data_IF_402447875348
#
_entry.id   IF_402447875348
#
_cell.length_a   1.000
_cell.length_b   1.000
_cell.length_c   1.000
_cell.angle_alpha   90.00
_cell.angle_beta   90.00
_cell.angle_gamma   90.00
#
_symmetry.space_group_name_H-M   'P 1'
#
loop_
_entity.id
_entity.type
_entity.pdbx_description
1 polymer ?
#
# COMPACT_ATOMS: atom_id res chain seq x y z
N UNK A 1 13.58 44.04 -2.46
CA UNK A 1 14.73 42.36 -3.26
C UNK A 1 15.60 41.99 -2.02
N UNK A 2 15.96 41.38 -1.94
CA UNK A 2 16.60 40.17 -0.81
C UNK A 2 18.53 40.69 -1.11
N UNK A 3 18.98 40.91 -0.08
CA UNK A 3 20.62 40.81 -0.06
C UNK A 3 21.12 40.73 1.24
N UNK A 4 22.40 39.69 0.39
CA UNK A 4 23.15 38.92 2.27
C UNK A 4 24.40 38.54 1.60
N UNK A 5 24.56 37.58 2.51
CA UNK A 5 25.65 36.71 2.45
C UNK A 5 25.29 35.26 2.00
N UNK A 6 23.97 35.60 2.14
CA UNK A 6 23.67 33.51 1.92
C UNK A 6 24.00 33.12 0.32
N UNK A 7 24.81 32.21 0.34
CA UNK A 7 24.67 31.98 -1.15
C UNK A 7 23.35 30.75 -1.18
N UNK A 8 23.34 30.25 -2.64
CA UNK A 8 22.13 29.29 -2.98
C UNK A 8 22.57 27.79 -3.13
N UNK A 9 22.77 27.48 -1.67
CA UNK A 9 23.64 26.00 -1.22
C UNK A 9 22.10 25.74 0.17
N UNK A 10 22.50 24.48 0.21
CA UNK A 10 21.78 24.15 1.61
C UNK A 10 22.19 24.65 2.77
N UNK A 11 23.74 24.56 2.79
CA UNK A 11 23.99 25.48 4.18
C UNK A 11 23.71 26.90 4.42
N UNK A 12 23.84 27.55 3.15
CA UNK A 12 23.18 29.33 3.25
C UNK A 12 21.97 29.34 3.49
N UNK A 13 21.26 28.42 2.46
CA UNK A 13 19.63 28.40 3.19
C UNK A 13 19.13 27.84 4.69
N UNK A 14 19.53 27.24 5.15
CA UNK A 14 19.70 26.09 6.18
C UNK A 14 20.90 26.04 6.89
N UNK A 15 21.51 26.44 7.85
CA UNK A 15 22.50 25.81 8.88
C UNK A 15 23.07 27.13 8.85
N UNK A 16 23.57 27.66 7.90
CA UNK A 16 24.91 28.95 8.11
C UNK A 16 24.72 30.16 9.07
N UNK A 17 25.22 30.80 9.83
CA UNK A 17 25.26 32.16 10.58
C UNK A 17 25.13 33.15 9.24
N UNK A 18 23.95 33.71 8.56
CA UNK A 18 24.25 34.25 7.59
C UNK A 18 23.29 35.89 7.65
N UNK A 19 23.73 36.84 7.50
CA UNK A 19 23.05 38.15 7.60
C UNK A 19 22.37 38.70 5.95
N UNK A 20 21.28 38.82 6.06
CA UNK A 20 20.57 39.16 4.77
C UNK A 20 19.81 40.26 5.40
N UNK A 21 18.97 41.33 4.14
CA UNK A 21 18.20 42.47 4.30
C UNK A 21 17.16 42.24 3.43
N UNK A 22 16.03 42.38 3.58
CA UNK A 22 15.46 42.59 3.05
C UNK A 22 14.59 44.60 2.94
N UNK A 23 14.56 44.83 1.52
CA UNK A 23 14.24 45.92 1.27
C UNK A 23 13.28 45.90 0.14
N UNK A 24 12.44 47.32 0.42
CA UNK A 24 10.88 47.38 -0.44
C UNK A 24 11.22 48.86 -0.94
N UNK A 25 12.44 49.69 -1.02
CA UNK A 25 12.48 50.94 -1.38
C UNK A 25 12.97 50.86 -2.77
N UNK A 26 11.87 51.78 -3.23
CA UNK A 26 11.40 51.57 -4.94
C UNK A 26 13.56 51.89 -5.30
N UNK A 27 13.75 52.87 -5.28
CA UNK A 27 14.84 53.38 -5.25
C UNK A 27 16.32 52.30 -5.18
N UNK A 28 16.45 51.76 -4.22
CA UNK A 28 17.27 50.76 -4.12
C UNK A 28 17.21 49.41 -4.83
N UNK A 29 15.51 49.17 -5.24
CA UNK A 29 15.15 47.85 -6.10
C UNK A 29 16.01 48.69 -7.70
N UNK A 30 15.69 49.63 -8.04
CA UNK A 30 15.97 50.43 -9.07
C UNK A 30 17.36 50.19 -9.53
N UNK A 31 18.05 49.98 -8.61
CA UNK A 31 19.89 50.35 -8.88
C UNK A 31 20.29 48.69 -8.26
N UNK A 32 19.92 48.40 -7.90
CA UNK A 32 19.94 46.96 -7.66
C UNK A 32 19.92 46.26 -9.55
N UNK A 33 18.50 46.46 -10.09
CA UNK A 33 18.16 45.78 -11.18
C UNK A 33 19.24 46.74 -12.12
N UNK A 34 19.30 47.44 -12.34
CA UNK A 34 20.49 48.31 -13.14
C UNK A 34 21.80 47.57 -13.44
N UNK A 35 22.35 47.67 -12.03
CA UNK A 35 23.53 46.37 -11.84
C UNK A 35 23.28 45.24 -12.22
N UNK A 36 22.24 44.66 -11.77
CA UNK A 36 22.27 43.39 -12.78
C UNK A 36 22.28 43.24 -14.38
N UNK A 37 21.60 44.42 -14.79
CA UNK A 37 21.33 44.49 -15.90
C UNK A 37 22.70 44.79 -16.45
N UNK A 38 23.28 44.99 -16.24
CA UNK A 38 24.52 45.86 -16.43
C UNK A 38 26.10 44.44 -16.80
N UNK A 39 25.45 43.99 -15.66
CA UNK A 39 26.26 42.31 -15.62
C UNK A 39 26.15 41.67 -16.26
N UNK A 40 24.72 41.30 -16.45
CA UNK A 40 23.73 40.65 -17.67
C UNK A 40 24.19 40.89 -18.99
N UNK A 41 24.86 42.36 -19.56
CA UNK A 41 25.35 42.54 -20.46
C UNK A 41 26.51 42.79 -20.97
N UNK A 42 27.55 42.42 -20.06
CA UNK A 42 29.10 42.17 -19.99
C UNK A 42 28.90 41.15 -21.13
N UNK A 43 30.50 41.18 -21.84
CA UNK A 43 30.70 40.01 -22.86
C UNK A 43 30.81 38.75 -22.12
N UNK A 44 30.96 39.05 -20.94
CA UNK A 44 31.00 37.38 -19.92
C UNK A 44 30.18 36.76 -19.46
N UNK A 45 29.09 37.33 -19.97
CA UNK A 45 28.02 36.61 -19.78
C UNK A 45 27.12 35.84 -20.56
N UNK A 46 27.56 34.79 -20.80
CA UNK A 46 27.06 33.33 -22.00
C UNK A 46 25.69 32.89 -21.96
N UNK A 47 25.31 32.29 -22.74
CA UNK A 47 24.45 31.75 -22.78
C UNK A 47 24.86 29.68 -22.39
N UNK A 48 24.09 29.88 -21.21
CA UNK A 48 24.53 28.34 -20.47
C UNK A 48 23.44 27.20 -20.75
N UNK A 49 22.66 27.08 -21.66
CA UNK A 49 21.49 26.56 -21.55
C UNK A 49 21.73 25.04 -22.05
N UNK A 50 22.83 25.29 -22.58
CA UNK A 50 22.56 23.69 -23.81
C UNK A 50 24.00 22.61 -22.29
N UNK A 51 24.64 23.39 -22.00
CA UNK A 51 25.59 22.91 -21.07
C UNK A 51 25.34 22.48 -19.69
N UNK A 52 23.90 23.26 -19.53
CA UNK A 52 23.03 23.21 -17.91
C UNK A 52 22.08 22.01 -18.32
N UNK A 53 21.45 21.85 -19.86
CA UNK A 53 20.96 20.66 -20.14
C UNK A 53 21.72 19.15 -20.05
N UNK A 54 23.05 18.95 -20.33
CA UNK A 54 24.01 18.20 -20.45
C UNK A 54 24.15 17.46 -19.17
N UNK A 55 24.11 19.47 -18.00
CA UNK A 55 24.43 18.51 -16.57
C UNK A 55 23.10 18.14 -16.39
N UNK A 56 22.04 18.28 -16.56
CA UNK A 56 20.71 17.63 -15.99
C UNK A 56 20.58 16.00 -16.36
N UNK A 57 20.94 15.98 -17.80
CA UNK A 57 21.01 14.40 -18.28
C UNK A 57 21.68 13.65 -17.84
N UNK A 58 22.72 14.31 -17.09
CA UNK A 58 23.58 13.20 -16.40
C UNK A 58 23.35 13.07 -14.99
N UNK A 59 22.27 14.02 -14.26
CA UNK A 59 21.82 13.90 -13.00
C UNK A 59 20.26 13.31 -12.37
N UNK A 60 19.51 13.22 -13.91
CA UNK A 60 18.57 12.00 -13.57
C UNK A 60 18.95 11.03 -13.79
N UNK A 61 18.48 10.07 -12.48
CA UNK A 61 18.85 8.47 -12.64
C UNK A 61 17.80 8.30 -13.61
N UNK A 62 17.99 7.48 -14.57
CA UNK A 62 17.00 7.07 -15.63
C UNK A 62 16.34 5.80 -15.33
N UNK A 63 15.59 5.87 -14.12
CA UNK A 63 14.12 5.10 -13.78
C UNK A 63 13.56 5.18 -14.70
N UNK A 64 12.77 4.50 -15.26
CA UNK A 64 11.70 4.28 -16.00
C UNK A 64 10.44 4.41 -15.07
N UNK A 65 9.42 5.22 -15.58
CA UNK A 65 8.59 4.74 -14.66
C UNK A 65 8.15 3.26 -14.10
N UNK A 66 8.26 2.65 -14.73
CA UNK A 66 7.97 0.96 -14.70
C UNK A 66 8.93 0.38 -13.10
N UNK A 67 10.35 0.91 -13.44
CA UNK A 67 11.44 0.88 -12.51
C UNK A 67 10.86 1.43 -11.04
N UNK A 68 10.41 2.37 -11.15
CA UNK A 68 10.07 3.39 -9.87
C UNK A 68 8.68 2.55 -9.28
N UNK A 69 7.72 2.22 -10.29
CA UNK A 69 6.53 1.78 -9.49
C UNK A 69 6.89 0.66 -9.44
N UNK A 70 7.91 0.05 -9.67
CA UNK A 70 7.89 -2.03 -9.81
C UNK A 70 8.77 -1.78 -8.10
N UNK A 71 10.11 -0.64 -7.24
CA UNK A 71 10.77 -0.46 -6.78
C UNK A 71 9.34 -0.26 -5.58
N UNK A 72 8.79 0.55 -5.58
CA UNK A 72 7.99 0.99 -4.88
C UNK A 72 6.47 -0.10 -4.66
N UNK A 73 6.03 -1.04 -5.52
CA UNK A 73 5.18 -1.80 -4.73
C UNK A 73 6.38 -3.03 -4.21
N UNK A 74 7.98 -3.33 -4.84
CA UNK A 74 8.53 -4.15 -3.98
C UNK A 74 8.51 -3.61 -2.29
N UNK A 75 9.26 -2.31 -1.88
CA UNK A 75 8.98 -1.89 -0.62
C UNK A 75 7.82 -1.87 0.29
N UNK A 76 6.84 -1.99 -0.87
CA UNK A 76 5.34 -1.85 0.10
C UNK A 76 5.46 -3.50 0.45
N UNK A 77 5.18 -4.68 -0.39
CA UNK A 77 4.69 -6.36 -0.02
C UNK A 77 6.17 -7.06 0.60
N UNK A 78 7.18 -6.09 0.39
CA UNK A 78 8.71 -7.01 0.21
C UNK A 78 8.03 -8.09 2.24
N UNK A 79 7.76 -7.41 2.93
CA UNK A 79 7.54 -7.91 4.45
C UNK A 79 6.59 -9.59 3.88
N UNK A 80 5.24 -9.21 3.02
CA UNK A 80 4.57 -10.14 2.99
C UNK A 80 4.86 -10.84 2.08
N UNK A 81 5.97 -10.49 0.94
CA UNK A 81 6.48 -11.79 0.28
C UNK A 81 7.23 -12.69 1.27
N UNK A 82 7.96 -11.89 2.30
CA UNK A 82 9.42 -12.59 2.69
C UNK A 82 8.64 -13.71 3.69
N UNK A 83 7.38 -13.52 4.54
CA UNK A 83 6.56 -14.31 5.21
C UNK A 83 5.69 -15.27 4.33
N UNK A 84 5.53 -14.79 2.90
CA UNK A 84 5.11 -16.13 2.23
C UNK A 84 5.55 -17.32 1.36
N UNK A 85 7.19 -16.60 1.53
CA UNK A 85 8.29 -18.03 1.43
C UNK A 85 8.42 -18.75 2.51
N UNK A 86 7.72 -18.49 3.87
CA UNK A 86 8.18 -19.66 4.93
C UNK A 86 7.25 -20.37 5.36
N UNK A 87 6.06 -19.77 4.60
CA UNK A 87 4.90 -20.50 5.31
C UNK A 87 4.36 -21.69 4.43
N UNK A 88 4.49 -22.88 5.04
CA UNK A 88 4.39 -24.22 4.99
C UNK A 88 2.89 -24.48 4.20
N UNK A 89 2.02 -23.82 4.78
CA UNK A 89 0.21 -24.16 4.63
C UNK A 89 -0.26 -23.69 3.68
N UNK A 90 0.13 -22.58 2.54
CA UNK A 90 -0.06 -22.04 1.23
C UNK A 90 0.59 -22.77 0.00
N UNK A 91 0.90 -23.74 0.20
CA UNK A 91 2.00 -24.20 -0.95
C UNK A 91 1.36 -24.57 -2.25
N UNK A 92 -0.04 -24.73 -1.91
CA UNK A 92 -1.20 -24.84 -3.51
C UNK A 92 -2.31 -23.42 -3.91
N UNK A 93 -1.35 -22.39 -3.00
CA UNK A 93 -2.46 -20.84 -3.08
C UNK A 93 -0.97 -20.27 -4.45
N UNK A 94 -1.87 -19.38 -5.20
CA UNK A 94 -1.34 -18.86 -6.23
C UNK A 94 -0.40 -17.57 -5.39
N UNK A 95 0.69 -17.05 -5.75
CA UNK A 95 1.14 -15.93 -5.10
C UNK A 95 0.64 -14.72 -4.34
N UNK A 96 0.00 -14.12 -5.33
CA UNK A 96 -1.31 -13.26 -4.98
C UNK A 96 -2.16 -13.73 -3.75
N UNK A 97 -2.83 -14.88 -3.70
CA UNK A 97 -3.50 -15.51 -2.53
C UNK A 97 -2.60 -15.50 -1.42
N UNK A 98 -1.30 -16.12 -1.28
CA UNK A 98 -0.61 -16.34 0.02
C UNK A 98 -0.89 -14.50 0.19
N UNK A 99 -0.05 -13.71 -0.70
CA UNK A 99 -0.54 -12.02 0.16
C UNK A 99 -1.53 -11.62 0.47
N UNK A 100 -3.18 -12.28 -0.04
CA UNK A 100 -3.83 -11.64 0.17
C UNK A 100 -4.66 -12.50 1.55
N UNK A 101 -4.12 -13.86 1.69
CA UNK A 101 -4.60 -14.43 2.68
C UNK A 101 -3.84 -13.37 4.55
N UNK A 102 -2.13 -13.16 4.02
CA UNK A 102 -1.32 -12.82 5.17
C UNK A 102 -1.97 -11.47 5.24
N UNK A 103 -2.11 -10.46 4.40
CA UNK A 103 -2.77 -9.30 4.34
C UNK A 103 -3.92 -9.75 5.57
N UNK A 104 -4.83 -10.36 4.82
CA UNK A 104 -6.47 -10.38 5.58
C UNK A 104 -5.86 -10.92 6.95
N UNK A 105 -4.95 -11.82 7.74
CA UNK A 105 -5.11 -12.28 8.53
C UNK A 105 -4.48 -11.35 9.77
N UNK A 106 -3.74 -10.61 9.07
CA UNK A 106 -3.14 -9.19 9.80
C UNK A 106 -4.38 -8.29 10.19
N UNK A 107 -4.71 -7.64 9.53
CA UNK A 107 -6.10 -6.79 9.32
C UNK A 107 -7.27 -7.47 9.96
N UNK A 108 -7.46 -8.66 9.56
CA UNK A 108 -8.65 -9.11 10.47
C UNK A 108 -7.63 -9.27 12.32
N UNK A 109 -6.64 -9.84 12.61
CA UNK A 109 -5.91 -9.62 14.43
C UNK A 109 -6.15 -8.01 14.88
N UNK A 110 -6.00 -7.37 13.74
CA UNK A 110 -5.51 -5.95 14.63
C UNK A 110 -7.28 -5.28 14.78
N UNK A 111 -8.55 -5.79 13.74
CA UNK A 111 -9.29 -4.88 13.86
C UNK A 111 -10.56 -5.50 14.03
N UNK A 112 -10.86 -7.17 14.24
CA UNK A 112 -11.63 -8.29 14.57
C UNK A 112 -12.64 -8.19 13.22
N UNK A 113 -11.92 -7.68 12.16
CA UNK A 113 -12.88 -7.91 11.22
C UNK A 113 -12.03 -7.62 9.79
N UNK A 114 -12.55 -7.91 8.25
CA UNK A 114 -11.42 -7.81 6.95
C UNK A 114 -12.32 -7.46 6.44
N UNK A 115 -12.14 -7.34 5.24
CA UNK A 115 -13.21 -7.31 3.81
C UNK A 115 -12.44 -7.87 2.83
N UNK A 116 -12.66 -8.74 2.13
CA UNK A 116 -11.62 -8.71 1.01
C UNK A 116 -12.47 -8.64 -0.48
N UNK A 117 -12.04 -8.05 -1.29
CA UNK A 117 -12.87 -7.36 -2.44
C UNK A 117 -12.11 -7.54 -3.40
N UNK A 118 -11.66 -8.69 -3.98
CA UNK A 118 -10.89 -9.07 -5.39
C UNK A 118 -11.62 -8.94 -6.53
N UNK A 119 -11.50 -9.19 -7.82
CA UNK A 119 -11.62 -9.17 -8.75
C UNK A 119 -12.36 -10.93 -8.88
N UNK A 120 -13.85 -11.30 -9.98
CA UNK A 120 -14.08 -12.02 -9.60
C UNK A 120 -12.77 -13.42 -10.51
N UNK A 121 -12.89 -14.31 -10.10
CA UNK A 121 -11.98 -15.54 -10.34
C UNK A 121 -10.34 -15.58 -9.62
N UNK A 122 -10.48 -14.38 -8.99
CA UNK A 122 -8.54 -14.29 -8.39
C UNK A 122 -8.83 -15.17 -7.36
N UNK A 123 -9.79 -16.13 -6.46
CA UNK A 123 -9.54 -16.65 -5.76
C UNK A 123 -9.79 -16.45 -4.23
N UNK A 124 -11.01 -15.54 -4.30
CA UNK A 124 -11.66 -14.96 -2.78
C UNK A 124 -11.91 -16.45 -2.04
N UNK A 125 -12.94 -17.49 -2.58
CA UNK A 125 -12.83 -18.76 -1.85
C UNK A 125 -11.73 -19.29 -1.29
N UNK A 126 -10.57 -19.47 -1.69
CA UNK A 126 -9.48 -20.13 -1.22
C UNK A 126 -8.63 -19.48 -0.57
N UNK A 127 -8.83 -17.86 -0.54
CA UNK A 127 -7.96 -16.75 0.89
C UNK A 127 -8.67 -17.33 2.07
N UNK A 128 -10.58 -17.11 1.82
CA UNK A 128 -11.36 -17.62 2.81
C UNK A 128 -11.04 -19.07 3.36
N UNK A 129 -11.02 -19.85 2.85
CA UNK A 129 -10.83 -20.92 3.62
C UNK A 129 -9.44 -21.22 4.50
N UNK A 130 -8.39 -20.60 3.29
CA UNK A 130 -7.12 -20.87 4.55
C UNK A 130 -7.23 -19.39 5.79
N UNK A 131 -7.47 -18.45 5.60
CA UNK A 131 -8.01 -17.98 6.91
C UNK A 131 -8.88 -18.76 7.95
N UNK A 132 -9.74 -19.24 7.72
CA UNK A 132 -11.23 -20.57 7.92
C UNK A 132 -9.76 -21.31 9.06
N UNK A 133 -8.74 -22.14 8.17
CA UNK A 133 -8.04 -23.35 8.57
C UNK A 133 -7.19 -22.39 9.68
N UNK A 134 -6.48 -21.50 9.75
CA UNK A 134 -5.78 -20.87 10.68
C UNK A 134 -6.37 -20.40 11.65
N UNK A 135 -7.89 -19.98 11.81
CA UNK A 135 -9.13 -19.54 12.65
C UNK A 135 -8.83 -21.32 13.95
N UNK A 136 -9.16 -22.51 12.95
CA UNK A 136 -9.76 -23.54 13.40
C UNK A 136 -7.83 -24.03 13.86
N UNK A 137 -6.67 -23.84 13.13
CA UNK A 137 -5.64 -24.05 14.20
C UNK A 137 -5.39 -23.55 15.27
N UNK A 138 -6.10 -22.07 15.50
CA UNK A 138 -5.94 -21.46 16.68
C UNK A 138 -6.92 -21.81 17.80
N UNK A 139 -7.40 -22.74 17.54
CA UNK A 139 -8.33 -23.39 18.51
C UNK A 139 -9.99 -23.01 18.44
N UNK A 140 -10.39 -22.23 16.95
CA UNK A 140 -11.91 -21.52 16.82
C UNK A 140 -12.59 -22.22 16.25
N UNK A 141 -14.13 -22.18 15.82
CA UNK A 141 -15.44 -22.89 15.47
C UNK A 141 -15.54 -21.67 14.53
N UNK A 142 -15.11 -21.81 13.26
CA UNK A 142 -15.68 -20.77 11.94
C UNK A 142 -16.82 -21.37 11.47
N UNK A 143 -17.86 -20.62 11.02
CA UNK A 143 -18.75 -20.51 10.33
C UNK A 143 -18.76 -20.06 9.10
N UNK A 144 -19.13 -20.68 8.10
CA UNK A 144 -19.49 -20.09 6.83
C UNK A 144 -20.93 -19.73 6.45
N UNK A 145 -21.06 -18.50 5.94
CA UNK A 145 -22.77 -17.66 5.59
C UNK A 145 -22.49 -17.12 4.37
N UNK A 146 -23.25 -18.08 3.45
CA UNK A 146 -22.75 -17.42 1.86
C UNK A 146 -24.39 -17.84 1.41
N UNK A 147 -24.98 -17.59 0.19
CA UNK A 147 -26.14 -18.09 -0.63
C UNK A 147 -26.01 -19.18 -0.87
N UNK A 148 -26.91 -19.84 -1.23
CA UNK A 148 -27.32 -21.51 -1.14
C UNK A 148 -26.71 -21.94 -2.73
N UNK A 149 -26.59 -21.24 -3.88
CA UNK A 149 -26.04 -21.57 -5.15
C UNK A 149 -24.69 -21.33 -4.69
N UNK A 150 -24.12 -20.80 -3.81
CA UNK A 150 -22.65 -20.60 -3.76
C UNK A 150 -22.07 -21.45 -2.95
N UNK A 151 -22.41 -22.34 -1.79
CA UNK A 151 -22.05 -23.22 -0.79
C UNK A 151 -22.27 -24.50 -1.94
N UNK A 152 -23.03 -24.75 -2.49
CA UNK A 152 -23.36 -26.06 -3.22
C UNK A 152 -22.64 -26.23 -4.38
N UNK A 153 -21.95 -25.38 -4.91
CA UNK A 153 -20.84 -24.89 -6.15
C UNK A 153 -19.98 -24.92 -5.69
N UNK A 154 -19.18 -23.54 -5.81
CA UNK A 154 -17.74 -23.12 -5.49
C UNK A 154 -17.38 -22.93 -4.25
N UNK A 155 -17.98 -23.01 -3.07
CA UNK A 155 -17.77 -23.65 -1.38
C UNK A 155 -17.25 -25.07 -1.30
N UNK A 156 -18.10 -26.10 -1.74
CA UNK A 156 -18.18 -27.30 -1.32
C UNK A 156 -17.27 -27.78 -2.37
N UNK A 157 -16.50 -27.41 -3.85
CA UNK A 157 -15.86 -27.84 -5.04
C UNK A 157 -14.80 -27.44 -3.94
N UNK A 158 -14.58 -26.38 -3.34
CA UNK A 158 -13.03 -25.68 -2.84
C UNK A 158 -12.56 -26.22 -1.66
N UNK A 159 -13.34 -26.58 -0.46
CA UNK A 159 -13.15 -27.43 1.04
C UNK A 159 -13.15 -28.97 0.54
N UNK A 160 -13.69 -29.62 -0.58
CA UNK A 160 -13.41 -30.79 -0.96
C UNK A 160 -11.74 -31.02 -1.68
N UNK A 161 -10.98 -30.16 -2.64
CA UNK A 161 -9.91 -30.07 -2.83
C UNK A 161 -9.16 -29.32 -2.00
N UNK A 162 -9.35 -28.86 -0.71
CA UNK A 162 -8.28 -28.57 -0.11
C UNK A 162 -8.55 -29.60 1.32
N UNK A 163 -9.20 -30.24 1.73
CA UNK A 163 -9.52 -31.31 2.27
C UNK A 163 -9.76 -30.14 4.11
N UNK A 164 -10.63 -28.90 3.67
CA UNK A 164 -10.68 -28.06 4.83
C UNK A 164 -12.50 -27.99 5.09
N UNK A 165 -13.00 -28.69 5.93
CA UNK A 165 -14.41 -28.66 6.08
C UNK A 165 -14.76 -27.50 6.70
N UNK A 166 -15.56 -26.78 6.66
CA UNK A 166 -16.39 -25.38 7.61
C UNK A 166 -17.60 -25.52 7.43
N UNK A 167 -18.53 -25.59 8.38
CA UNK A 167 -19.47 -25.83 9.05
C UNK A 167 -20.58 -24.55 7.93
N UNK A 168 -21.38 -24.99 7.79
CA UNK A 168 -21.98 -23.78 6.51
C UNK A 168 -23.32 -23.91 6.84
N UNK A 169 -23.93 -22.30 6.20
CA UNK A 169 -25.12 -22.14 6.82
C UNK A 169 -25.45 -20.64 5.43
N UNK A 170 -27.03 -21.38 4.92
CA UNK A 170 -27.27 -20.68 3.10
C UNK A 170 -27.93 -19.10 4.02
N UNK A 171 -27.62 -18.33 3.64
CA UNK A 171 -28.13 -17.25 3.89
C UNK A 171 -29.83 -16.94 4.03
N UNK A 172 -30.16 -17.75 2.59
CA UNK A 172 -31.91 -18.00 3.06
C UNK A 172 -32.05 -18.34 3.68
N UNK A 173 -31.56 -19.52 4.39
CA UNK A 173 -31.96 -20.32 5.97
C UNK A 173 -31.76 -19.39 7.04
N UNK A 174 -31.07 -18.77 7.21
CA UNK A 174 -30.58 -18.03 8.32
C UNK A 174 -31.70 -16.73 7.99
N UNK A 175 -32.15 -16.07 6.57
CA UNK A 175 -33.34 -15.17 6.93
C UNK A 175 -34.37 -15.45 6.53
N UNK A 176 -34.74 -17.02 7.00
CA UNK A 176 -36.11 -17.16 7.28
C UNK A 176 -36.16 -17.65 8.68
N UNK A 177 -35.23 -18.24 9.27
CA UNK A 177 -35.04 -18.75 10.98
C UNK A 177 -34.20 -18.42 11.17
N UNK A 178 -33.92 -17.18 11.61
CA UNK A 178 -32.91 -16.19 12.61
C UNK A 178 -32.75 -16.69 13.88
N UNK A 179 -33.67 -16.50 15.21
CA UNK A 179 -33.59 -16.84 16.11
C UNK A 179 -33.57 -18.32 16.26
N UNK A 180 -33.98 -19.37 15.46
CA UNK A 180 -33.56 -20.77 15.56
C UNK A 180 -31.71 -20.97 14.99
N UNK A 181 -31.33 -20.39 14.18
CA UNK A 181 -30.20 -19.66 14.23
C UNK A 181 -29.23 -19.39 14.70
N UNK A 182 -29.44 -18.49 15.54
CA UNK A 182 -28.80 -18.16 16.58
C UNK A 182 -29.08 -18.99 18.08
N UNK A 183 -30.05 -19.31 18.27
CA UNK A 183 -29.92 -20.46 19.23
C UNK A 183 -29.04 -21.76 19.15
N UNK A 184 -28.78 -21.86 18.19
CA UNK A 184 -28.25 -23.09 17.35
C UNK A 184 -26.78 -22.43 17.79
N UNK A 185 -26.46 -21.79 17.16
CA UNK A 185 -25.10 -21.30 17.55
C UNK A 185 -24.33 -21.05 18.23
N UNK A 186 -25.20 -20.54 19.76
CA UNK A 186 -24.80 -20.25 21.13
C UNK A 186 -24.79 -22.16 21.93
N UNK A 187 -25.64 -23.07 21.25
CA UNK A 187 -25.95 -23.78 21.98
C UNK A 187 -24.88 -24.79 21.87
N UNK A 188 -24.27 -24.75 20.59
CA UNK A 188 -22.91 -25.64 20.15
C UNK A 188 -21.17 -25.21 20.93
N UNK A 189 -21.47 -23.83 20.76
CA UNK A 189 -20.02 -23.50 20.51
C UNK A 189 -19.68 -22.73 22.30
N UNK A 190 -20.26 -22.94 23.33
CA UNK A 190 -19.70 -21.99 24.87
C UNK A 190 -19.90 -23.06 26.22
N UNK A 191 -19.68 -24.11 25.71
CA UNK A 191 -18.63 -24.95 26.89
C UNK A 191 -17.16 -25.44 26.82
N UNK A 192 -16.71 -24.45 27.91
CA UNK A 192 -15.34 -24.67 28.22
C UNK A 192 -14.29 -23.64 26.81
#
# INVERSE_FOLDING_TARGET
ATVGSSNFTGGGLAGNRELNMLTTDREGVTELINWFLSLWKEDNSVDFKNEFLQLLENYVTTHSPYEVLAKALYEVYRPQIDEAKTNNLMKTLFPHQVLSTIQASRILGAYNGVIIADSTGLGKTRVGINLTQMAINDGKNPMLIAPKSALDTTWKDEMDKTHVHIDSISSEYLSSHPDQTVKGLFREGFHN
#
